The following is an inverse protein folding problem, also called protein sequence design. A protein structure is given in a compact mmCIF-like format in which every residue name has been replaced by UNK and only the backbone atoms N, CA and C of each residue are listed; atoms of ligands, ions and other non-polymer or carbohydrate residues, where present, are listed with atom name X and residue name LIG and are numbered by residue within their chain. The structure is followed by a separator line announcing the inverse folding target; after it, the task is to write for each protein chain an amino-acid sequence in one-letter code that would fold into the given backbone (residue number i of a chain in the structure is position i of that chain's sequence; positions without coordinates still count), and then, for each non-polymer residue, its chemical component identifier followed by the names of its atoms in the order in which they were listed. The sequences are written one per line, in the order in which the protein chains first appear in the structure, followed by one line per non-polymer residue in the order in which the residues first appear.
data_IF_017213913490
#
_entry.id   IF_017213913490
#
_cell.length_a   1.000
_cell.length_b   1.000
_cell.length_c   1.000
_cell.angle_alpha   90.00
_cell.angle_beta   90.00
_cell.angle_gamma   90.00
#
_symmetry.space_group_name_H-M   'P 1'
#
loop_
_entity.id
_entity.type
_entity.pdbx_description
1 polymer ?
#
# COMPACT_ATOMS: atom_id res chain seq x y z
N UNK A 1 -17.61 27.75 35.31
CA UNK A 1 -17.54 28.08 33.72
C UNK A 1 -18.78 27.02 33.38
N UNK A 2 -19.00 27.06 32.17
CA UNK A 2 -20.61 26.13 32.14
C UNK A 2 -19.91 24.69 30.95
N UNK A 3 -19.33 23.27 31.95
CA UNK A 3 -18.68 22.00 31.33
C UNK A 3 -19.64 21.93 30.08
N UNK A 4 -20.69 21.96 30.11
CA UNK A 4 -21.49 21.93 28.15
C UNK A 4 -21.06 22.58 27.31
N UNK A 5 -20.28 23.27 27.81
CA UNK A 5 -20.02 24.26 26.18
C UNK A 5 -18.89 23.78 25.96
N UNK A 6 -18.05 23.38 27.07
CA UNK A 6 -16.57 22.81 26.57
C UNK A 6 -16.69 21.52 26.35
N UNK A 7 -17.93 20.21 26.83
CA UNK A 7 -18.28 19.41 26.32
C UNK A 7 -18.44 19.77 24.60
N UNK A 8 -19.64 20.22 24.47
CA UNK A 8 -20.05 20.97 22.93
C UNK A 8 -19.01 20.97 22.26
N UNK A 9 -18.24 21.96 22.74
CA UNK A 9 -16.92 22.19 21.22
C UNK A 9 -15.90 21.39 21.62
N UNK A 10 -15.53 20.49 22.54
CA UNK A 10 -14.64 19.39 22.20
C UNK A 10 -15.59 18.08 21.72
N UNK A 11 -16.60 17.59 21.65
CA UNK A 11 -16.96 16.88 21.12
C UNK A 11 -17.04 17.43 19.87
N UNK A 12 -17.28 18.55 19.22
CA UNK A 12 -17.15 18.86 17.84
C UNK A 12 -16.03 18.98 16.94
N UNK A 13 -14.85 19.09 18.02
CA UNK A 13 -13.54 19.27 17.03
C UNK A 13 -13.04 17.55 17.33
N UNK A 14 -13.92 16.60 18.27
CA UNK A 14 -13.41 15.44 18.03
C UNK A 14 -14.21 14.93 16.61
N UNK A 15 -15.45 15.11 16.92
CA UNK A 15 -16.35 14.99 15.47
C UNK A 15 -15.54 15.04 14.07
N UNK A 16 -14.93 16.19 13.94
CA UNK A 16 -14.59 16.38 12.81
C UNK A 16 -13.32 16.07 12.52
N UNK A 17 -12.61 15.40 13.52
CA UNK A 17 -11.19 15.05 13.42
C UNK A 17 -11.54 13.47 12.53
N UNK A 18 -12.28 13.27 13.59
CA UNK A 18 -12.97 11.31 13.40
C UNK A 18 -13.60 11.05 11.72
N UNK A 19 -14.30 11.87 11.30
CA UNK A 19 -14.91 12.42 9.75
C UNK A 19 -13.75 12.37 9.10
N UNK A 20 -12.46 13.36 9.42
CA UNK A 20 -12.04 13.83 8.37
C UNK A 20 -10.84 12.54 8.24
N UNK A 21 -10.90 11.66 8.99
CA UNK A 21 -9.78 10.75 9.42
C UNK A 21 -10.32 9.39 8.61
N UNK A 22 -11.69 8.78 8.82
CA UNK A 22 -12.69 8.06 8.21
C UNK A 22 -12.40 8.70 6.41
N UNK A 23 -12.58 9.58 5.97
CA UNK A 23 -12.09 10.34 4.83
C UNK A 23 -10.88 9.64 4.39
N UNK A 24 -10.15 10.41 5.16
CA UNK A 24 -8.49 9.54 4.52
C UNK A 24 -8.17 7.90 4.67
N UNK A 25 -9.08 7.55 5.44
CA UNK A 25 -8.88 5.64 5.23
C UNK A 25 -9.71 4.96 3.94
N UNK A 26 -10.87 5.64 4.22
CA UNK A 26 -12.12 4.85 3.02
C UNK A 26 -11.43 5.32 1.87
N UNK A 27 -11.33 6.60 1.38
CA UNK A 27 -11.00 7.39 -0.14
C UNK A 27 -10.18 6.62 -0.96
N UNK A 28 -9.23 6.05 -0.19
CA UNK A 28 -7.60 5.79 -0.86
C UNK A 28 -8.15 3.69 -1.34
N UNK A 29 -8.61 3.14 -0.09
CA UNK A 29 -9.38 2.16 0.11
C UNK A 29 -10.53 1.44 -0.97
N UNK A 30 -11.10 2.80 -1.17
CA UNK A 30 -12.11 2.74 -2.72
C UNK A 30 -11.56 2.94 -3.80
N UNK A 31 -10.90 3.88 -3.81
CA UNK A 31 -10.13 3.98 -5.40
C UNK A 31 -9.08 3.17 -5.79
N UNK A 32 -8.28 2.03 -5.10
CA UNK A 32 -7.85 1.01 -5.03
C UNK A 32 -9.13 -0.31 -5.18
N UNK A 33 -9.85 -0.44 -4.83
CA UNK A 33 -11.40 -1.61 -4.62
C UNK A 33 -10.63 -2.25 -3.80
N UNK A 34 -10.10 -2.51 -2.58
CA UNK A 34 -9.44 -2.82 -1.30
C UNK A 34 -10.35 -2.70 -0.06
N UNK A 35 -11.48 -2.26 -0.20
CA UNK A 35 -12.42 -2.74 0.93
C UNK A 35 -12.84 -3.59 1.64
N UNK A 36 -13.13 -4.80 1.18
CA UNK A 36 -12.98 -5.84 1.18
C UNK A 36 -11.89 -7.17 1.77
N UNK A 37 -10.92 -6.74 1.01
CA UNK A 37 -9.46 -7.82 0.53
C UNK A 37 -8.87 -6.90 2.06
N UNK A 38 -8.90 -5.40 2.16
CA UNK A 38 -8.22 -4.81 3.47
C UNK A 38 -8.84 -4.75 4.58
N UNK A 39 -9.04 -5.96 5.26
CA UNK A 39 -10.02 -5.96 6.40
C UNK A 39 -9.96 -4.97 7.84
N UNK A 40 -8.31 -5.10 7.82
CA UNK A 40 -7.99 -4.08 8.98
C UNK A 40 -8.33 -2.56 8.67
N UNK A 41 -7.87 -2.41 7.45
CA UNK A 41 -8.43 -0.88 7.09
C UNK A 41 -9.98 -0.19 7.29
N UNK A 42 -10.85 -1.34 6.74
CA UNK A 42 -12.10 -1.30 6.71
C UNK A 42 -12.81 -1.30 8.10
N UNK A 43 -12.26 -2.25 9.04
CA UNK A 43 -12.11 -2.02 10.68
C UNK A 43 -12.07 -0.80 11.44
N UNK A 44 -10.96 -0.33 10.96
CA UNK A 44 -10.30 0.85 11.17
C UNK A 44 -11.41 1.82 11.43
N UNK A 45 -11.58 2.09 9.89
CA UNK A 45 -12.80 3.26 9.24
C UNK A 45 -14.09 2.94 9.75
N UNK A 46 -14.58 2.01 10.03
CA UNK A 46 -15.93 1.73 10.68
C UNK A 46 -15.96 2.16 12.62
N UNK A 47 -14.41 2.10 13.26
CA UNK A 47 -14.59 2.27 14.34
C UNK A 47 -14.30 3.75 14.37
N UNK A 48 -13.84 4.23 13.59
CA UNK A 48 -13.18 5.95 13.72
C UNK A 48 -15.40 6.52 13.22
N UNK A 49 -15.86 5.72 12.53
CA UNK A 49 -16.89 5.84 12.13
C UNK A 49 -18.35 6.37 13.27
N UNK A 50 -18.17 5.08 14.03
CA UNK A 50 -18.68 4.96 14.92
C UNK A 50 -18.31 5.76 15.95
N UNK A 51 -16.94 5.95 16.66
CA UNK A 51 -16.72 7.48 17.23
C UNK A 51 -17.10 8.80 16.65
N UNK A 52 -17.29 8.72 15.27
CA UNK A 52 -17.46 10.29 14.81
C UNK A 52 -18.79 10.50 14.81
N UNK A 53 -19.86 9.78 14.97
CA UNK A 53 -21.21 9.63 14.87
C UNK A 53 -21.28 9.59 16.70
N UNK A 54 -20.65 8.95 17.23
CA UNK A 54 -21.26 9.35 18.79
C UNK A 54 -20.76 10.76 19.50
N UNK A 55 -19.85 11.12 19.31
CA UNK A 55 -18.97 12.78 19.79
C UNK A 55 -20.00 13.31 19.12
N UNK A 56 -20.30 13.35 17.45
CA UNK A 56 -20.95 13.83 16.81
C UNK A 56 -22.86 14.18 17.94
N UNK A 57 -23.45 13.06 18.49
CA UNK A 57 -24.60 13.10 18.72
C UNK A 57 -24.50 13.68 19.77
N UNK A 58 -23.11 13.88 20.99
CA UNK A 58 -23.08 14.38 22.26
C UNK A 58 -22.80 16.03 21.72
N UNK A 59 -22.23 16.27 20.64
CA UNK A 59 -22.40 18.18 20.26
C UNK A 59 -23.92 18.41 19.97
N UNK A 60 -24.95 17.58 19.30
CA UNK A 60 -25.69 17.67 18.75
C UNK A 60 -27.02 17.50 19.70
N UNK A 61 -26.87 16.97 20.81
CA UNK A 61 -27.72 16.79 22.23
C UNK A 61 -27.64 18.49 22.88
N UNK A 62 -26.48 18.59 22.91
CA UNK A 62 -25.89 20.03 23.48
C UNK A 62 -26.43 21.18 22.78
N UNK A 63 -26.65 21.08 21.69
CA UNK A 63 -26.71 22.66 21.27
C UNK A 63 -27.81 23.01 20.84
N UNK A 64 -29.00 22.04 21.01
CA UNK A 64 -30.69 22.74 20.88
C UNK A 64 -31.03 23.79 21.46
N UNK A 65 -31.09 23.66 22.86
CA UNK A 65 -31.58 24.74 24.13
C UNK A 65 -30.56 26.18 23.84
N UNK A 66 -29.69 26.73 23.15
CA UNK A 66 -28.81 27.66 22.52
C UNK A 66 -29.26 27.75 21.36
N UNK A 67 -30.23 27.48 20.71
CA UNK A 67 -31.26 27.75 19.03
C UNK A 67 -32.63 27.84 19.42
N UNK A 68 -33.10 28.59 20.61
CA UNK A 68 -34.18 28.15 21.54
C UNK A 68 -35.53 26.86 21.31
N UNK A 69 -34.74 25.92 21.33
CA UNK A 69 -35.33 24.77 21.18
C UNK A 69 -34.80 24.03 22.57
N UNK A 70 -36.00 24.43 23.33
CA UNK A 70 -36.05 23.83 25.10
C UNK A 70 -36.93 22.73 25.14
N UNK A 71 -35.97 21.71 24.52
CA UNK A 71 -36.42 20.54 25.73
C UNK A 71 -36.29 19.64 26.58
N UNK A 72 -37.33 19.03 27.20
CA UNK A 72 -36.55 18.61 28.69
C UNK A 72 -35.97 18.09 28.40
N UNK A 73 -35.51 16.24 27.72
CA UNK A 73 -34.10 16.01 27.37
C UNK A 73 -32.62 16.82 27.01
N UNK A 74 -32.86 17.85 26.14
CA UNK A 74 -31.79 19.12 25.98
C UNK A 74 -31.73 19.46 27.12
N UNK A 75 -32.58 20.24 28.02
CA UNK A 75 -31.63 20.28 29.28
C UNK A 75 -31.66 19.87 30.29
N UNK A 76 -32.16 18.58 30.80
CA UNK A 76 -31.51 17.94 31.36
C UNK A 76 -29.79 17.27 31.20
N UNK A 77 -29.75 17.04 29.40
CA UNK A 77 -28.31 16.46 29.46
C UNK A 77 -26.93 17.91 29.67
N UNK A 78 -27.39 19.14 29.30
CA UNK A 78 -26.69 20.04 30.25
C UNK A 78 -26.34 20.42 31.45
N UNK A 79 -27.64 19.95 32.16
CA UNK A 79 -27.29 20.14 33.24
C UNK A 79 -26.43 18.24 34.15
N UNK A 80 -26.39 17.73 33.51
CA UNK A 80 -25.88 16.19 33.88
C UNK A 80 -24.64 16.58 33.21
N UNK A 81 -24.08 17.41 32.23
CA UNK A 81 -22.95 17.49 31.61
C UNK A 81 -21.60 18.46 32.87
N UNK A 82 -21.23 17.00 34.01
CA UNK A 82 -20.55 17.68 34.82
C UNK A 82 -18.89 18.16 34.31
N UNK A 83 -18.01 18.28 35.00
CA UNK A 83 -16.84 18.82 34.53
C UNK A 83 -15.91 17.32 34.62
N UNK A 84 -16.49 16.14 34.94
CA UNK A 84 -15.41 15.14 34.48
C UNK A 84 -15.90 14.68 33.34
N UNK A 85 -16.76 14.78 32.84
CA UNK A 85 -17.46 14.54 31.06
C UNK A 85 -16.21 15.73 30.33
N UNK A 86 -16.38 16.65 30.95
CA UNK A 86 -16.13 17.64 29.84
C UNK A 86 -14.67 17.80 30.04
N UNK A 87 -13.83 17.47 30.47
CA UNK A 87 -12.17 17.08 31.03
C UNK A 87 -12.08 16.29 30.37
N UNK A 88 -12.61 14.83 30.21
CA UNK A 88 -12.19 13.48 28.92
C UNK A 88 -12.82 13.84 27.96
N UNK A 89 -14.14 15.01 27.60
CA UNK A 89 -13.99 15.10 26.28
C UNK A 89 -12.48 16.21 25.49
N UNK A 90 -12.55 17.04 26.40
CA UNK A 90 -11.13 18.10 26.19
C UNK A 90 -9.73 17.04 26.07
N UNK A 91 -9.27 16.16 26.85
CA UNK A 91 -8.65 15.15 26.23
C UNK A 91 -8.58 13.90 25.25
N UNK A 92 -10.10 13.87 24.87
CA UNK A 92 -10.19 13.13 23.48
C UNK A 92 -10.38 14.08 22.62
N UNK A 93 -10.44 15.51 22.43
CA UNK A 93 -10.37 16.10 21.49
C UNK A 93 -8.62 16.65 21.74
N UNK A 94 -7.80 16.84 21.87
CA UNK A 94 -6.65 17.18 22.52
C UNK A 94 -5.97 15.79 21.30
N UNK A 95 -6.01 14.84 21.99
CA UNK A 95 -5.42 13.47 21.39
C UNK A 95 -6.06 13.31 19.60
N UNK A 96 -7.06 13.71 19.80
CA UNK A 96 -7.89 13.76 18.25
C UNK A 96 -7.26 14.72 17.04
N UNK A 97 -7.12 15.90 17.66
CA UNK A 97 -6.13 16.91 17.11
C UNK A 97 -5.02 16.80 16.63
N UNK A 98 -4.13 16.06 17.49
CA UNK A 98 -2.80 15.65 17.33
C UNK A 98 -3.11 14.34 16.47
N UNK A 99 -3.24 13.38 16.11
CA UNK A 99 -3.70 12.54 15.53
C UNK A 99 -4.12 12.88 14.06
N UNK A 100 -5.05 13.74 14.02
CA UNK A 100 -5.57 14.08 12.36
C UNK A 100 -4.28 15.04 12.18
N UNK A 101 -3.77 15.79 12.64
CA UNK A 101 -2.46 16.87 12.36
C UNK A 101 -1.52 15.36 11.87
N UNK A 102 -1.24 14.76 12.67
CA UNK A 102 0.38 13.87 12.61
C UNK A 102 -0.60 12.98 10.54
N UNK A 103 -1.72 12.50 10.99
CA UNK A 103 -2.61 11.88 9.68
C UNK A 103 -2.60 12.42 8.64
N UNK A 104 -2.43 13.89 8.26
CA UNK A 104 -2.72 14.97 7.47
C UNK A 104 -1.07 15.15 6.74
N UNK A 105 -0.05 15.45 7.68
CA UNK A 105 1.28 15.85 7.73
C UNK A 105 1.86 14.71 7.03
N UNK A 106 2.17 13.35 8.00
CA UNK A 106 2.78 12.33 7.25
C UNK A 106 1.71 11.32 6.17
N UNK A 107 0.53 11.65 6.49
CA UNK A 107 -0.24 10.35 5.00
C UNK A 107 -0.12 11.30 3.75
N UNK A 108 0.22 13.08 3.58
CA UNK A 108 0.50 13.48 2.48
C UNK A 108 2.08 13.41 1.51
N UNK A 109 2.51 13.00 3.15
CA UNK A 109 3.87 12.31 2.63
C UNK A 109 4.21 10.92 2.25
N UNK A 110 3.35 10.33 2.69
CA UNK A 110 3.75 8.83 2.54
C UNK A 110 2.86 8.40 0.75
N UNK A 111 1.60 9.19 0.28
CA UNK A 111 0.70 8.71 -0.88
C UNK A 111 1.09 9.04 -2.01
N UNK A 112 1.79 10.12 -1.65
CA UNK A 112 2.39 10.99 -3.40
C UNK A 112 3.08 10.09 -4.18
N UNK A 113 4.54 10.34 -3.20
CA UNK A 113 5.52 10.24 -4.49
C UNK A 113 6.41 8.95 -4.54
N UNK A 114 6.62 8.71 -3.26
CA UNK A 114 7.46 6.98 -3.03
C UNK A 114 6.86 6.10 -3.74
N UNK A 115 5.75 5.96 -3.23
CA UNK A 115 4.75 4.41 -3.86
C UNK A 115 4.36 4.40 -5.42
N UNK A 116 4.09 5.12 -5.81
CA UNK A 116 3.60 5.58 -6.72
C UNK A 116 4.93 5.85 -8.07
N UNK A 117 6.18 6.48 -7.38
CA UNK A 117 7.77 6.34 -8.19
C UNK A 117 8.01 4.95 -8.25
N UNK A 118 7.88 4.22 -7.18
CA UNK A 118 8.38 2.80 -6.95
C UNK A 118 7.37 1.99 -7.65
N UNK A 119 5.83 1.98 -8.07
CA UNK A 119 5.02 1.02 -8.93
C UNK A 119 5.84 1.48 -10.12
N UNK A 120 5.67 2.78 -10.80
CA UNK A 120 5.95 2.94 -12.35
C UNK A 120 7.41 3.40 -12.90
N UNK A 121 8.20 3.05 -11.49
CA UNK A 121 10.37 2.24 -11.82
C UNK A 121 9.73 0.88 -11.90
N UNK A 122 9.02 0.01 -11.43
CA UNK A 122 8.82 -1.47 -11.72
C UNK A 122 8.24 -1.85 -12.74
N UNK A 123 7.33 -0.92 -13.61
CA UNK A 123 6.61 -1.09 -14.88
C UNK A 123 7.02 -0.54 -15.83
N UNK A 124 8.00 0.50 -15.82
CA UNK A 124 9.00 0.81 -17.19
C UNK A 124 10.54 -0.05 -17.07
N UNK A 125 10.34 -0.85 -16.23
CA UNK A 125 11.73 -1.52 -16.15
C UNK A 125 11.22 -3.27 -16.39
N UNK A 126 10.18 -3.42 -16.61
CA UNK A 126 9.73 -5.01 -16.27
C UNK A 126 9.32 -4.71 -18.44
N UNK A 127 9.28 -3.64 -18.65
CA UNK A 127 8.87 -3.09 -20.19
C UNK A 127 10.07 -3.05 -21.05
N UNK A 128 10.80 -2.26 -20.62
CA UNK A 128 12.44 -2.48 -21.10
C UNK A 128 13.15 -3.37 -20.63
N UNK A 129 12.91 -4.61 -19.79
CA UNK A 129 13.60 -6.23 -20.39
C UNK A 129 12.87 -6.73 -20.92
N UNK A 130 11.36 -6.83 -21.15
CA UNK A 130 10.74 -7.71 -22.24
C UNK A 130 10.95 -7.11 -23.90
N UNK A 131 11.03 -5.47 -24.08
CA UNK A 131 11.32 -4.98 -25.56
C UNK A 131 13.19 -5.55 -25.90
N UNK A 132 13.94 -5.40 -25.03
CA UNK A 132 15.43 -5.56 -25.24
C UNK A 132 16.12 -7.19 -25.55
N UNK A 133 14.75 -8.33 -24.40
CA UNK A 133 15.06 -9.49 -24.56
C UNK A 133 14.43 -9.91 -25.81
N UNK A 134 13.29 -9.26 -25.92
CA UNK A 134 12.46 -10.07 -27.19
C UNK A 134 12.79 -9.61 -28.44
N UNK A 135 13.15 -8.49 -28.50
CA UNK A 135 14.04 -7.70 -29.92
C UNK A 135 15.19 -8.61 -30.31
N UNK A 136 16.33 -9.18 -29.32
CA UNK A 136 17.54 -9.90 -29.60
C UNK A 136 16.79 -11.59 -29.88
N UNK A 137 15.97 -11.88 -28.99
CA UNK A 137 14.97 -13.56 -29.36
C UNK A 137 14.54 -13.23 -30.88
N UNK A 138 13.85 -12.16 -31.52
CA UNK A 138 13.58 -12.08 -32.83
C UNK A 138 14.63 -12.76 -33.85
N UNK A 139 15.44 -11.43 -33.84
CA UNK A 139 16.72 -11.54 -34.34
C UNK A 139 17.27 -12.81 -34.37
N UNK A 140 17.55 -13.15 -33.70
CA UNK A 140 18.01 -14.23 -33.37
C UNK A 140 17.42 -15.76 -34.30
N UNK A 141 15.79 -15.55 -33.88
CA UNK A 141 14.89 -16.32 -34.72
C UNK A 141 15.26 -16.14 -36.47
N UNK A 142 15.26 -15.04 -37.03
CA UNK A 142 15.28 -15.10 -37.81
C UNK A 142 16.64 -15.23 -38.56
N UNK A 143 17.48 -14.70 -38.33
CA UNK A 143 19.27 -15.62 -38.24
C UNK A 143 19.17 -16.63 -38.34
N UNK A 144 18.43 -17.95 -37.28
CA UNK A 144 18.50 -19.21 -37.59
C UNK A 144 17.42 -19.34 -39.05
N UNK A 145 16.37 -18.54 -39.27
CA UNK A 145 15.99 -18.87 -40.51
C UNK A 145 16.43 -18.60 -41.84
N UNK A 146 17.28 -17.85 -41.54
CA UNK A 146 18.34 -17.39 -42.72
C UNK A 146 19.72 -18.31 -42.90
N UNK A 147 19.60 -19.48 -42.08
CA UNK A 147 20.91 -20.41 -41.89
C UNK A 147 21.79 -19.49 -41.31
N UNK A 148 21.52 -18.20 -41.12
CA UNK A 148 23.14 -17.46 -40.46
C UNK A 148 23.30 -17.97 -38.61
N UNK A 149 24.15 -19.14 -38.85
CA UNK A 149 24.02 -19.75 -37.54
C UNK A 149 24.87 -18.96 -36.42
N UNK A 150 25.74 -18.37 -37.33
CA UNK A 150 26.79 -17.63 -36.37
C UNK A 150 26.34 -16.45 -35.90
N UNK A 151 25.25 -15.81 -36.19
CA UNK A 151 24.53 -14.35 -36.02
C UNK A 151 23.49 -14.40 -35.37
N UNK A 152 22.94 -15.77 -35.70
CA UNK A 152 21.70 -16.26 -34.33
C UNK A 152 22.66 -16.59 -32.87
N UNK A 153 23.93 -17.11 -32.96
CA UNK A 153 24.61 -16.90 -31.26
C UNK A 153 25.10 -15.84 -30.96
N UNK A 154 25.21 -14.86 -31.57
CA UNK A 154 25.74 -13.70 -31.36
C UNK A 154 24.61 -13.05 -31.03
N UNK A 155 23.60 -13.17 -31.40
CA UNK A 155 22.31 -12.43 -30.71
C UNK A 155 21.92 -13.21 -29.68
N UNK A 156 21.35 -14.39 -29.34
CA UNK A 156 21.21 -14.57 -28.49
C UNK A 156 22.24 -14.33 -27.36
N UNK A 157 23.16 -14.34 -27.53
CA UNK A 157 24.42 -14.43 -26.18
C UNK A 157 24.36 -12.84 -25.78
N UNK A 158 23.98 -11.55 -26.86
CA UNK A 158 23.72 -10.17 -26.25
C UNK A 158 22.50 -10.20 -25.48
N UNK A 159 21.27 -10.72 -26.00
CA UNK A 159 20.40 -10.60 -25.07
C UNK A 159 20.08 -11.50 -23.98
N UNK A 160 21.08 -12.45 -23.50
CA UNK A 160 21.35 -13.14 -22.35
C UNK A 160 22.12 -12.51 -21.50
N UNK A 161 22.83 -11.62 -21.96
CA UNK A 161 24.14 -10.59 -21.56
C UNK A 161 23.31 -9.24 -21.15
N UNK A 162 22.25 -9.17 -22.28
CA UNK A 162 21.72 -8.10 -21.43
C UNK A 162 20.25 -8.38 -20.32
N UNK A 163 19.91 -9.38 -20.33
CA UNK A 163 19.13 -9.72 -19.25
C UNK A 163 19.82 -10.35 -18.16
N UNK A 164 21.30 -10.58 -18.10
CA UNK A 164 21.57 -11.36 -16.84
C UNK A 164 21.90 -9.57 -15.99
N UNK A 165 22.70 -8.63 -16.73
CA UNK A 165 22.59 -7.43 -16.36
C UNK A 165 21.48 -6.68 -15.72
N UNK A 166 20.71 -6.36 -16.55
CA UNK A 166 19.05 -6.14 -16.18
C UNK A 166 18.83 -6.74 -14.20
N UNK A 167 19.22 -8.22 -14.54
CA UNK A 167 18.67 -8.93 -13.23
C UNK A 167 19.62 -8.98 -12.22
N UNK A 168 20.90 -8.42 -12.12
CA UNK A 168 21.74 -8.35 -11.70
C UNK A 168 21.22 -6.40 -10.77
N UNK A 169 21.46 -5.86 -11.64
CA UNK A 169 20.90 -4.34 -11.17
C UNK A 169 19.76 -4.52 -10.36
N UNK A 170 18.58 -5.32 -10.51
CA UNK A 170 17.91 -4.79 -10.16
C UNK A 170 17.61 -6.08 -8.49
N UNK A 171 18.51 -7.04 -8.48
CA UNK A 171 18.70 -7.74 -6.99
C UNK A 171 19.64 -6.90 -6.30
N UNK A 172 20.81 -5.89 -7.06
CA UNK A 172 21.45 -5.23 -5.81
C UNK A 172 20.89 -3.94 -5.27
N UNK A 173 19.71 -3.56 -6.07
CA UNK A 173 18.60 -2.76 -5.44
C UNK A 173 18.24 -3.07 -4.35
N UNK A 174 17.93 -4.24 -4.37
CA UNK A 174 17.43 -4.68 -3.22
C UNK A 174 18.32 -5.37 -2.08
N UNK A 175 18.36 -4.51 -1.12
CA UNK A 175 19.32 -4.90 0.03
C UNK A 175 19.47 -6.02 0.95
N UNK A 176 18.71 -7.30 0.22
CA UNK A 176 18.68 -8.37 0.72
C UNK A 176 19.54 -9.25 0.35
N UNK A 177 20.41 -10.16 1.32
CA UNK A 177 21.37 -11.03 1.03
C UNK A 177 20.61 -12.45 0.57
N UNK A 178 20.51 -12.23 -1.14
CA UNK A 178 20.48 -13.56 -2.20
C UNK A 178 21.62 -14.32 -1.13
N UNK A 179 20.98 -15.15 -0.63
CA UNK A 179 22.29 -16.64 0.10
C UNK A 179 22.55 -16.91 -1.27
N UNK A 180 24.36 -16.84 -0.78
CA UNK A 180 25.31 -17.29 -2.11
C UNK A 180 25.12 -18.59 -2.28
N UNK A 181 24.38 -19.51 -2.22
CA UNK A 181 23.99 -20.97 -2.24
C UNK A 181 23.45 -21.56 -3.73
N UNK A 182 22.00 -20.23 -3.91
CA UNK A 182 21.54 -20.20 -5.08
C UNK A 182 21.74 -19.91 -6.61
N UNK A 183 23.23 -18.89 -6.96
CA UNK A 183 23.44 -18.80 -7.79
C UNK A 183 24.51 -20.12 -8.57
N UNK A 184 23.98 -20.88 -9.73
CA UNK A 184 25.08 -21.51 -10.32
C UNK A 184 26.36 -21.04 -10.83
N UNK A 185 27.42 -21.60 -10.50
CA UNK A 185 28.63 -20.66 -10.71
C UNK A 185 29.17 -21.09 -12.29
N UNK A 186 28.61 -21.84 -13.22
CA UNK A 186 28.78 -22.77 -14.17
C UNK A 186 27.93 -23.21 -15.32
N UNK A 187 28.40 -22.74 -16.26
CA UNK A 187 27.60 -23.56 -17.60
C UNK A 187 27.31 -24.82 -17.25
N UNK A 188 25.55 -25.02 -17.55
CA UNK A 188 25.30 -26.62 -17.55
C UNK A 188 25.64 -27.39 -18.53
N UNK A 189 26.70 -28.08 -18.14
CA UNK A 189 27.31 -29.33 -19.08
C UNK A 189 26.25 -30.29 -19.41
N UNK A 190 26.40 -30.25 -20.76
CA UNK A 190 25.19 -31.02 -21.80
C UNK A 190 26.04 -32.46 -22.25
N UNK A 191 25.59 -33.44 -21.20
CA UNK A 191 26.83 -34.75 -21.44
C UNK A 191 26.16 -35.11 -22.93
N UNK A 192 27.01 -35.03 -23.34
CA UNK A 192 27.30 -36.24 -24.75
C UNK A 192 27.02 -37.43 -24.85
N UNK A 193 26.04 -37.77 -24.76
CA UNK A 193 25.51 -39.18 -23.94
C UNK A 193 26.51 -40.23 -25.12
N UNK A 194 27.34 -41.01 -24.35
CA UNK A 194 28.84 -41.99 -24.50
C UNK A 194 28.10 -42.50 -25.57
N UNK A 195 27.67 -42.84 -26.89
CA UNK A 195 27.83 -43.56 -28.12
C UNK A 195 28.98 -44.82 -27.42
N UNK A 196 28.71 -45.98 -26.92
CA UNK A 196 29.02 -47.12 -26.91
C UNK A 196 28.72 -48.10 -25.57
N UNK A 197 27.15 -48.53 -25.46
CA UNK A 197 26.75 -49.89 -24.97
C UNK A 197 26.50 -50.52 -25.70
N UNK A 198 27.06 -51.35 -26.51
CA UNK A 198 26.71 -52.97 -27.05
C UNK A 198 26.28 -54.07 -26.40
N UNK A 199 24.46 -53.74 -26.87
CA UNK A 199 23.67 -54.61 -26.43
C UNK A 199 24.33 -56.28 -26.74
N UNK A 200 24.27 -56.88 -25.60
CA UNK A 200 24.56 -58.24 -26.08
C UNK A 200 22.93 -58.91 -24.88
N UNK A 201 22.00 -58.57 -26.14
CA UNK A 201 21.01 -60.09 -25.59
C UNK A 201 21.66 -61.43 -25.80
N UNK A 202 21.45 -62.06 -24.68
CA UNK A 202 21.68 -63.57 -24.68
C UNK A 202 20.31 -64.35 -24.44
N UNK A 203 19.90 -65.71 -25.04
CA UNK A 203 18.84 -66.00 -25.11
C UNK A 203 18.13 -66.50 -23.53
#
# INVERSE_FOLDING_TARGET
MHWWVVGLAANAVITVAYASIVGFIVVPLLRSRQLTKNKLGAATAAIFLTCAVHHGLHAVHLLPPSLGLHTAEGLAVREAWGWELGAWDVVGALVAAYYFGLRRTYGSLMQGAQLFDDLRRRERQALEINDNVLQGLVVAKMALELDQQETAVAALDTSIAAASRMISGLLATEDRPVAAGLLRSGPAVVGTADADHPHAWRP
#
